data_IF_048384625632
#
_entry.id   IF_048384625632
#
_cell.length_a   1.000
_cell.length_b   1.000
_cell.length_c   1.000
_cell.angle_alpha   90.00
_cell.angle_beta   90.00
_cell.angle_gamma   90.00
#
_symmetry.space_group_name_H-M   'P 1'
#
loop_
_entity.id
_entity.type
_entity.pdbx_description
1 polymer ?
#
# COMPACT_ATOMS: atom_id res chain seq x y z
N UNK A 1 -33.21 -12.43 -2.37
CA UNK A 1 -34.23 -12.33 -3.05
C UNK A 1 -35.00 -11.52 -3.96
N UNK A 2 -34.47 -10.93 -4.97
CA UNK A 2 -35.36 -9.82 -5.77
C UNK A 2 -36.54 -10.38 -5.80
N UNK A 3 -37.50 -9.24 -5.71
CA UNK A 3 -39.26 -9.53 -5.70
C UNK A 3 -39.35 -10.10 -7.42
N UNK A 4 -39.26 -11.17 -7.31
CA UNK A 4 -39.55 -11.83 -8.92
C UNK A 4 -41.24 -11.24 -9.05
N UNK A 5 -41.24 -11.20 -10.64
CA UNK A 5 -42.55 -10.40 -11.25
C UNK A 5 -43.13 -11.56 -11.71
N UNK A 6 -43.11 -13.04 -11.32
CA UNK A 6 -43.37 -14.22 -11.18
C UNK A 6 -45.31 -14.37 -10.39
N UNK A 7 -45.22 -13.28 -9.71
CA UNK A 7 -46.00 -13.45 -8.64
C UNK A 7 -46.99 -12.55 -9.26
N UNK A 8 -46.81 -11.87 -10.22
CA UNK A 8 -48.14 -11.72 -11.24
C UNK A 8 -48.78 -12.20 -12.18
N UNK A 9 -48.12 -13.21 -12.96
CA UNK A 9 -48.38 -14.22 -13.56
C UNK A 9 -48.64 -15.10 -13.02
N UNK A 10 -48.41 -15.70 -12.02
CA UNK A 10 -48.92 -16.83 -10.78
C UNK A 10 -50.52 -16.47 -10.65
N UNK A 11 -50.55 -15.02 -10.37
CA UNK A 11 -52.36 -14.43 -9.91
C UNK A 11 -53.03 -14.62 -11.09
N UNK A 12 -52.30 -14.02 -12.13
CA UNK A 12 -52.68 -14.13 -13.91
C UNK A 12 -53.11 -15.49 -14.12
N UNK A 13 -52.45 -16.68 -13.77
CA UNK A 13 -52.56 -17.90 -14.34
C UNK A 13 -53.70 -18.75 -13.16
N UNK A 14 -54.07 -18.53 -11.64
CA UNK A 14 -54.71 -18.39 -10.59
C UNK A 14 -56.27 -18.04 -10.96
N UNK A 15 -55.40 -16.85 -11.43
CA UNK A 15 -57.32 -16.48 -11.92
C UNK A 15 -58.04 -17.16 -13.27
N UNK A 16 -57.17 -17.33 -14.05
CA UNK A 16 -57.82 -17.58 -15.32
C UNK A 16 -58.22 -19.32 -14.88
N UNK A 17 -57.49 -19.78 -14.33
CA UNK A 17 -57.98 -21.06 -14.09
C UNK A 17 -59.24 -21.43 -13.16
N UNK A 18 -59.04 -20.46 -12.25
CA UNK A 18 -60.64 -20.24 -11.44
C UNK A 18 -61.50 -20.08 -12.31
N UNK A 19 -61.89 -18.64 -13.32
CA UNK A 19 -62.37 -18.54 -14.06
C UNK A 19 -63.13 -19.50 -14.95
N UNK A 20 -62.04 -20.48 -15.59
CA UNK A 20 -62.37 -21.72 -16.29
C UNK A 20 -63.16 -22.81 -15.38
N UNK A 21 -62.74 -23.01 -14.28
CA UNK A 21 -63.46 -24.01 -13.61
C UNK A 21 -65.16 -23.30 -13.24
N UNK A 22 -65.03 -21.54 -12.78
CA UNK A 22 -66.77 -21.52 -12.20
C UNK A 22 -67.44 -20.76 -13.50
N UNK A 23 -66.79 -20.81 -14.83
CA UNK A 23 -67.67 -20.83 -15.53
C UNK A 23 -67.64 -21.30 -16.96
N UNK A 24 -66.75 -22.53 -17.01
CA UNK A 24 -67.10 -23.35 -18.76
C UNK A 24 -66.24 -23.00 -19.87
N UNK A 25 -65.59 -21.90 -19.78
CA UNK A 25 -65.66 -21.22 -21.15
C UNK A 25 -64.27 -21.51 -21.47
N UNK A 26 -64.11 -22.08 -22.62
CA UNK A 26 -62.64 -22.65 -23.26
C UNK A 26 -61.29 -21.32 -23.26
N UNK A 27 -61.85 -20.01 -23.33
CA UNK A 27 -60.81 -19.10 -23.03
C UNK A 27 -60.69 -19.09 -22.15
N UNK A 28 -60.77 -19.24 -20.69
CA UNK A 28 -59.80 -19.19 -19.64
C UNK A 28 -58.90 -20.54 -19.33
N UNK A 29 -59.56 -21.55 -19.74
CA UNK A 29 -58.30 -22.57 -19.83
C UNK A 29 -57.32 -22.68 -20.69
N UNK A 30 -57.18 -22.05 -22.36
CA UNK A 30 -56.44 -21.73 -23.15
C UNK A 30 -55.53 -20.40 -22.54
N UNK A 31 -56.05 -19.78 -21.68
CA UNK A 31 -54.96 -18.79 -20.96
C UNK A 31 -54.67 -18.93 -19.96
N UNK A 32 -55.00 -19.83 -19.33
CA UNK A 32 -54.39 -20.75 -18.30
C UNK A 32 -53.03 -21.50 -18.35
N UNK A 33 -53.36 -22.23 -19.70
CA UNK A 33 -52.01 -22.49 -20.29
C UNK A 33 -51.11 -22.14 -20.86
N UNK A 34 -51.55 -21.28 -21.49
CA UNK A 34 -50.59 -20.15 -21.56
C UNK A 34 -49.28 -19.28 -20.44
N UNK A 35 -50.57 -19.03 -19.47
CA UNK A 35 -49.63 -18.31 -17.99
C UNK A 35 -48.86 -19.84 -17.39
N UNK A 36 -49.50 -20.69 -17.28
CA UNK A 36 -48.73 -21.75 -16.93
C UNK A 36 -47.54 -22.11 -17.72
N UNK A 37 -47.44 -22.36 -19.26
CA UNK A 37 -46.75 -22.39 -19.87
C UNK A 37 -45.07 -21.66 -19.89
N UNK A 38 -46.03 -20.53 -19.95
CA UNK A 38 -44.85 -19.11 -19.72
C UNK A 38 -44.16 -19.07 -18.39
N UNK A 39 -44.58 -19.82 -17.30
CA UNK A 39 -43.74 -19.97 -15.91
C UNK A 39 -43.12 -21.26 -15.72
N UNK A 40 -43.46 -22.20 -16.39
CA UNK A 40 -42.82 -23.40 -16.33
C UNK A 40 -41.26 -23.10 -17.12
N UNK A 41 -41.62 -22.30 -18.09
CA UNK A 41 -40.80 -22.33 -19.32
C UNK A 41 -39.84 -21.55 -18.95
N UNK A 42 -39.97 -20.00 -18.10
CA UNK A 42 -39.18 -19.25 -17.36
C UNK A 42 -38.31 -19.54 -16.21
N UNK A 43 -38.69 -20.67 -15.96
CA UNK A 43 -38.68 -21.51 -14.62
C UNK A 43 -37.42 -22.11 -14.89
N UNK A 44 -37.70 -23.46 -15.87
CA UNK A 44 -36.98 -23.84 -16.36
C UNK A 44 -35.31 -23.39 -17.37
N UNK A 45 -35.53 -22.26 -18.01
CA UNK A 45 -35.00 -21.11 -18.76
C UNK A 45 -33.90 -20.99 -17.03
N UNK A 46 -34.62 -19.94 -16.42
CA UNK A 46 -34.10 -19.25 -15.04
C UNK A 46 -32.77 -20.18 -14.54
N UNK A 47 -33.25 -21.68 -14.15
CA UNK A 47 -32.34 -22.68 -13.42
C UNK A 47 -31.21 -23.09 -14.52
N UNK A 48 -31.25 -22.89 -15.69
CA UNK A 48 -30.32 -23.35 -16.84
C UNK A 48 -29.48 -21.94 -16.97
N UNK A 49 -29.88 -21.21 -16.61
CA UNK A 49 -29.13 -19.56 -16.94
C UNK A 49 -27.77 -19.66 -16.68
N UNK A 50 -27.58 -20.24 -15.83
CA UNK A 50 -25.93 -19.84 -14.68
C UNK A 50 -25.37 -21.62 -14.50
N UNK A 51 -26.08 -22.76 -15.09
CA UNK A 51 -25.45 -23.79 -14.92
C UNK A 51 -24.40 -23.96 -16.16
N UNK A 52 -23.04 -24.21 -15.79
CA UNK A 52 -21.98 -24.13 -16.44
C UNK A 52 -21.15 -23.14 -16.41
N UNK A 53 -21.39 -22.51 -16.25
CA UNK A 53 -21.07 -20.27 -16.21
C UNK A 53 -20.09 -20.67 -14.60
N UNK A 54 -18.70 -20.44 -15.51
CA UNK A 54 -17.64 -20.32 -14.07
C UNK A 54 -16.81 -19.08 -14.43
N UNK A 55 -16.88 -18.23 -13.64
CA UNK A 55 -15.57 -16.99 -13.27
C UNK A 55 -14.25 -17.02 -12.67
N UNK A 56 -13.39 -17.20 -13.17
CA UNK A 56 -12.14 -17.27 -12.55
C UNK A 56 -11.22 -15.72 -12.43
N UNK A 57 -10.82 -15.64 -11.63
CA UNK A 57 -10.23 -14.49 -11.20
C UNK A 57 -8.84 -14.68 -11.57
N UNK A 58 -7.91 -14.06 -11.70
CA UNK A 58 -6.55 -13.92 -11.57
C UNK A 58 -5.29 -13.35 -11.78
N UNK A 59 -4.97 -12.98 -10.25
CA UNK A 59 -4.51 -11.33 -10.08
C UNK A 59 -3.10 -11.84 -10.30
N UNK A 60 -1.87 -11.23 -11.24
CA UNK A 60 -0.32 -11.47 -10.97
C UNK A 60 0.30 -11.35 -9.84
N UNK A 61 -0.24 -10.34 -8.93
CA UNK A 61 0.36 -9.98 -7.29
C UNK A 61 -0.52 -9.84 -6.38
N UNK A 62 -0.24 -10.32 -5.09
CA UNK A 62 -0.88 -10.49 -3.91
C UNK A 62 -0.58 -8.77 -3.27
N UNK A 63 0.43 -8.06 -3.74
CA UNK A 63 1.21 -6.85 -3.25
C UNK A 63 1.42 -5.95 -4.62
N UNK A 64 1.01 -4.71 -3.94
CA UNK A 64 0.66 -3.78 -5.44
C UNK A 64 1.62 -2.10 -4.33
N UNK A 65 2.16 -1.37 -5.20
CA UNK A 65 2.65 -0.14 -4.56
C UNK A 65 2.14 1.02 -5.11
N UNK A 66 1.74 2.70 -4.23
CA UNK A 66 1.37 3.62 -4.38
C UNK A 66 1.78 3.72 -5.30
N UNK A 67 0.72 4.49 -6.60
CA UNK A 67 1.06 4.90 -7.84
C UNK A 67 1.44 3.71 -9.29
N UNK A 68 1.57 2.49 -8.82
CA UNK A 68 1.98 1.37 -9.86
C UNK A 68 -0.14 1.08 -10.26
N UNK A 69 0.12 0.19 -11.47
CA UNK A 69 -0.82 -0.18 -12.03
C UNK A 69 -0.84 -1.43 -11.38
N UNK A 70 -2.40 -1.93 -10.86
CA UNK A 70 -2.31 -3.42 -10.19
C UNK A 70 -3.38 -3.91 -11.41
N UNK A 71 -2.86 -5.35 -12.09
CA UNK A 71 -3.10 -5.64 -13.08
C UNK A 71 -4.11 -7.20 -12.70
N UNK A 72 -5.20 -7.28 -12.75
CA UNK A 72 -5.82 -8.73 -12.86
C UNK A 72 -6.67 -9.16 -14.22
N UNK A 73 -6.72 -10.32 -13.89
CA UNK A 73 -7.20 -11.20 -15.64
C UNK A 73 -8.69 -11.72 -15.39
N UNK A 74 -9.94 -11.38 -15.92
CA UNK A 74 -11.15 -12.11 -15.23
C UNK A 74 -11.10 -12.74 -16.75
N UNK A 75 -11.64 -14.13 -16.24
CA UNK A 75 -11.91 -15.12 -17.36
C UNK A 75 -13.37 -15.97 -16.85
N UNK A 76 -14.46 -15.51 -17.72
CA UNK A 76 -15.62 -15.93 -17.96
C UNK A 76 -15.93 -16.94 -19.13
N UNK A 77 -16.41 -18.24 -18.66
CA UNK A 77 -16.37 -19.51 -19.48
C UNK A 77 -17.69 -19.89 -19.54
N UNK A 78 -18.71 -20.12 -20.63
CA UNK A 78 -19.46 -20.99 -20.67
C UNK A 78 -19.34 -22.59 -20.65
N UNK A 79 -19.03 -23.36 -19.97
CA UNK A 79 -19.09 -24.94 -20.29
C UNK A 79 -20.43 -25.56 -20.50
N UNK A 80 -21.27 -25.46 -20.12
CA UNK A 80 -22.92 -25.56 -20.66
C UNK A 80 -22.73 -25.53 -22.13
N UNK A 81 -23.90 -26.69 -22.20
CA UNK A 81 -24.32 -27.00 -23.88
C UNK A 81 -25.49 -25.55 -24.15
N UNK A 82 -25.62 -24.83 -23.33
CA UNK A 82 -26.52 -23.77 -23.80
C UNK A 82 -26.31 -22.51 -23.74
N UNK A 83 -26.23 -21.86 -24.97
CA UNK A 83 -25.84 -20.22 -24.67
C UNK A 83 -26.72 -19.54 -23.72
N UNK A 84 -25.88 -18.43 -23.19
CA UNK A 84 -26.19 -17.98 -21.93
C UNK A 84 -26.72 -16.44 -23.20
N UNK A 85 -28.52 -15.76 -22.74
CA UNK A 85 -28.58 -14.58 -22.95
C UNK A 85 -27.90 -13.57 -22.41
N UNK A 86 -27.48 -13.28 -21.42
CA UNK A 86 -27.08 -12.52 -20.52
C UNK A 86 -26.50 -13.25 -19.52
N UNK A 87 -25.45 -12.45 -19.02
CA UNK A 87 -24.68 -12.72 -17.50
C UNK A 87 -24.27 -11.55 -16.84
N UNK A 88 -25.28 -11.11 -15.24
CA UNK A 88 -24.83 -10.07 -15.00
C UNK A 88 -23.62 -10.44 -13.81
N UNK A 89 -22.18 -9.82 -13.93
CA UNK A 89 -21.16 -10.00 -12.76
C UNK A 89 -21.25 -8.76 -12.23
N UNK A 90 -21.58 -9.28 -10.74
CA UNK A 90 -21.64 -8.50 -9.55
C UNK A 90 -20.14 -8.50 -8.85
N UNK A 91 -19.19 -7.31 -8.76
CA UNK A 91 -18.23 -7.82 -7.98
C UNK A 91 -18.21 -6.43 -6.69
N UNK A 92 -17.26 -6.76 -5.72
CA UNK A 92 -17.24 -6.25 -4.45
C UNK A 92 -15.68 -5.76 -4.20
N UNK A 93 -15.26 -4.47 -4.61
CA UNK A 93 -14.14 -3.75 -4.17
C UNK A 93 -13.99 -3.05 -3.42
N UNK A 94 -12.87 -3.08 -2.25
CA UNK A 94 -12.69 -1.80 -1.35
C UNK A 94 -11.39 -0.97 -1.88
N UNK A 95 -10.75 -1.69 -3.07
CA UNK A 95 -9.95 -0.85 -3.57
C UNK A 95 -10.38 0.72 -4.42
N UNK A 96 -9.92 1.59 -4.16
CA UNK A 96 -10.47 2.94 -5.08
C UNK A 96 -10.17 2.61 -6.39
N UNK A 97 -10.78 3.30 -7.13
CA UNK A 97 -11.00 3.62 -8.33
C UNK A 97 -10.99 1.80 -9.46
N UNK A 98 -11.65 0.88 -8.88
CA UNK A 98 -11.44 -0.51 -8.98
C UNK A 98 -12.78 -0.45 -10.27
N UNK A 99 -12.54 -0.75 -11.22
CA UNK A 99 -13.28 -1.17 -12.60
C UNK A 99 -13.11 -2.12 -13.07
N UNK A 100 -13.86 -3.66 -12.84
CA UNK A 100 -14.57 -4.75 -13.46
C UNK A 100 -15.09 -4.57 -14.40
N UNK A 101 -15.52 -3.89 -15.18
CA UNK A 101 -16.31 -3.89 -16.47
C UNK A 101 -15.58 -5.10 -17.64
N UNK A 102 -15.89 -5.37 -18.41
CA UNK A 102 -15.11 -6.05 -19.70
C UNK A 102 -15.55 -4.95 -21.12
N UNK A 103 -14.50 -3.88 -21.20
CA UNK A 103 -14.52 -3.02 -21.89
C UNK A 103 -14.62 -3.82 -23.42
N UNK A 104 -15.21 -3.40 -24.68
CA UNK A 104 -14.84 -3.87 -26.19
C UNK A 104 -13.73 -3.85 -26.45
N UNK A 105 -13.57 -5.13 -27.34
CA UNK A 105 -11.61 -5.31 -27.92
C UNK A 105 -11.07 -3.87 -28.12
N UNK A 106 -10.09 -3.46 -27.51
CA UNK A 106 -9.58 -2.13 -27.59
C UNK A 106 -9.54 -0.88 -27.02
N UNK A 107 -10.84 -1.17 -26.49
CA UNK A 107 -10.60 -0.10 -25.61
C UNK A 107 -9.49 -0.37 -24.11
N UNK A 108 -8.71 0.57 -24.31
CA UNK A 108 -8.03 0.39 -23.11
C UNK A 108 -9.06 2.02 -21.78
N UNK A 109 -8.94 1.34 -20.21
CA UNK A 109 -9.64 1.78 -19.96
C UNK A 109 -8.99 3.61 -18.67
N UNK A 110 -9.37 4.05 -20.77
CA UNK A 110 -8.41 5.71 -20.55
C UNK A 110 -9.34 6.58 -20.80
N UNK A 111 -11.14 6.46 -21.35
CA UNK A 111 -12.10 7.34 -21.44
C UNK A 111 -12.35 8.18 -19.57
N UNK A 112 -12.13 9.27 -19.69
CA UNK A 112 -12.23 10.02 -18.31
C UNK A 112 -14.01 10.19 -18.06
N UNK A 113 -15.16 9.46 -18.78
CA UNK A 113 -16.24 9.94 -18.65
C UNK A 113 -17.37 9.35 -17.72
N UNK A 114 -16.52 8.25 -16.93
CA UNK A 114 -18.10 7.20 -16.11
C UNK A 114 -16.98 7.21 -14.70
N UNK A 115 -15.90 7.30 -14.64
CA UNK A 115 -15.02 7.83 -13.25
C UNK A 115 -16.20 7.49 -11.89
N UNK A 116 -17.45 8.75 -11.74
CA UNK A 116 -18.02 9.07 -10.99
C UNK A 116 -18.58 8.11 -9.79
N UNK A 117 -18.84 6.82 -10.24
CA UNK A 117 -19.39 5.59 -9.38
C UNK A 117 -18.57 4.79 -8.34
N UNK A 118 -17.41 4.68 -9.07
CA UNK A 118 -16.23 3.74 -8.51
C UNK A 118 -15.41 4.34 -6.98
N UNK A 119 -14.75 5.62 -6.59
CA UNK A 119 -14.74 6.51 -5.54
C UNK A 119 -14.99 6.28 -3.79
N UNK A 120 -16.51 5.39 -3.78
CA UNK A 120 -16.62 5.48 -3.14
C UNK A 120 -16.61 3.49 -1.94
N UNK A 121 -16.00 3.88 -0.96
CA UNK A 121 -15.42 2.72 -0.69
C UNK A 121 -16.70 1.67 -0.03
N UNK A 122 -15.94 0.68 -0.85
CA UNK A 122 -17.47 -0.58 -1.04
C UNK A 122 -18.26 -0.52 -2.35
N UNK A 123 -17.80 -0.18 -3.22
CA UNK A 123 -18.49 0.06 -4.54
C UNK A 123 -18.83 -1.48 -5.38
N UNK A 124 -20.09 -1.85 -5.31
CA UNK A 124 -20.57 -3.05 -6.55
C UNK A 124 -20.21 -2.41 -7.77
N UNK A 125 -19.46 -2.93 -8.29
CA UNK A 125 -19.25 -2.78 -10.14
C UNK A 125 -20.06 -3.65 -10.13
N UNK A 126 -20.99 -3.34 -11.05
CA UNK A 126 -21.85 -4.63 -12.28
C UNK A 126 -21.50 -4.37 -13.73
N UNK A 127 -21.22 -5.75 -14.35
CA UNK A 127 -21.33 -5.58 -15.61
C UNK A 127 -22.33 -6.12 -16.32
N UNK A 128 -22.83 -6.40 -17.08
CA UNK A 128 -23.47 -7.74 -18.21
C UNK A 128 -23.14 -7.40 -18.88
N UNK A 129 -22.87 -8.69 -19.23
CA UNK A 129 -22.32 -9.56 -20.86
C UNK A 129 -24.06 -9.87 -21.56
N UNK A 130 -24.20 -9.77 -22.73
CA UNK A 130 -24.85 -10.26 -23.51
C UNK A 130 -24.35 -11.48 -24.26
N UNK A 131 -25.07 -12.36 -24.97
CA UNK A 131 -25.01 -13.70 -25.62
C UNK A 131 -23.53 -14.41 -25.70
N UNK A 132 -23.23 -15.01 -24.27
CA UNK A 132 -22.17 -15.87 -24.62
C UNK A 132 -22.68 -17.33 -24.81
N UNK A 133 -22.07 -17.50 -26.29
CA UNK A 133 -22.08 -19.11 -26.76
C UNK A 133 -21.94 -19.90 -25.52
N UNK A 134 -22.27 -21.45 -26.42
CA UNK A 134 -21.79 -22.86 -26.09
C UNK A 134 -20.53 -22.72 -26.16
N UNK A 135 -19.92 -22.91 -25.26
CA UNK A 135 -18.24 -23.45 -25.18
C UNK A 135 -17.29 -22.14 -25.27
N UNK A 136 -18.14 -20.91 -25.09
CA UNK A 136 -17.29 -19.46 -25.06
C UNK A 136 -16.72 -19.42 -23.85
N UNK A 137 -15.36 -18.97 -24.29
CA UNK A 137 -14.68 -18.04 -23.06
C UNK A 137 -14.42 -16.68 -23.62
N UNK A 138 -14.98 -15.92 -22.35
CA UNK A 138 -14.26 -14.05 -22.47
C UNK A 138 -13.23 -13.85 -21.49
N UNK A 139 -12.43 -13.41 -21.73
CA UNK A 139 -11.16 -12.78 -21.00
C UNK A 139 -10.96 -10.79 -21.09
N UNK A 140 -10.97 -10.60 -19.85
CA UNK A 140 -10.86 -9.18 -20.25
C UNK A 140 -9.48 -8.60 -19.31
N UNK A 141 -8.82 -7.82 -18.92
CA UNK A 141 -7.95 -7.27 -18.07
C UNK A 141 -8.71 -6.02 -17.51
N UNK A 142 -8.44 -6.29 -16.29
CA UNK A 142 -8.67 -5.15 -15.05
C UNK A 142 -7.47 -4.42 -14.67
N UNK A 143 -7.30 -3.36 -15.23
CA UNK A 143 -6.00 -2.44 -14.42
C UNK A 143 -6.77 -1.09 -13.71
N UNK A 144 -6.43 -0.94 -12.58
CA UNK A 144 -6.46 -0.50 -11.47
C UNK A 144 -5.09 0.31 -11.06
N UNK A 145 -4.94 1.52 -11.16
CA UNK A 145 -4.07 2.28 -10.64
C UNK A 145 -4.22 2.75 -8.90
N UNK A 146 -3.19 2.27 -8.28
CA UNK A 146 -2.66 2.05 -6.57
C UNK A 146 -2.71 3.40 -6.03
N UNK A 147 -3.96 4.41 -5.59
CA UNK A 147 -3.79 5.72 -5.07
C UNK A 147 -3.18 6.08 -3.37
N UNK A 148 -3.79 4.80 -2.68
CA UNK A 148 -4.08 4.80 -1.83
C UNK A 148 -3.20 3.33 -1.00
N UNK A 149 -2.52 3.89 -0.14
CA UNK A 149 -1.71 2.48 0.24
C UNK A 149 -2.83 1.93 1.67
N UNK A 150 -2.62 0.55 1.84
CA UNK A 150 -3.96 -0.54 2.64
C UNK A 150 -3.95 -1.65 2.42
N UNK A 151 -4.63 -2.43 3.32
CA UNK A 151 -4.94 -3.76 2.76
C UNK A 151 -7.04 -3.22 2.33
N UNK A 152 -6.77 -3.69 0.77
CA UNK A 152 -7.74 -3.52 0.23
C UNK A 152 -8.44 -5.55 -0.20
N UNK A 153 -9.83 -5.65 -0.50
CA UNK A 153 -10.36 -6.81 -0.23
C UNK A 153 -11.17 -6.40 -1.99
N UNK A 154 -10.60 -7.78 -2.85
CA UNK A 154 -11.06 -7.96 -3.97
C UNK A 154 -12.20 -9.38 -4.13
N UNK A 155 -13.54 -8.73 -4.37
CA UNK A 155 -14.54 -9.83 -4.22
C UNK A 155 -15.06 -9.81 -2.71
N UNK A 156 -16.52 -10.88 -2.84
CA UNK A 156 -16.43 -11.72 -3.62
C UNK A 156 -17.32 -11.39 -5.10
N UNK A 157 -17.04 -11.67 -5.63
CA UNK A 157 -18.10 -11.79 -7.34
C UNK A 157 -18.84 -12.86 -7.27
N UNK A 158 -20.01 -12.30 -7.74
CA UNK A 158 -21.22 -13.46 -7.96
C UNK A 158 -21.77 -12.92 -9.23
N UNK A 159 -22.31 -13.73 -10.08
CA UNK A 159 -23.04 -13.83 -11.28
C UNK A 159 -24.62 -14.18 -11.07
N UNK A 160 -25.42 -13.35 -11.86
CA UNK A 160 -26.75 -12.96 -11.96
C UNK A 160 -27.23 -13.80 -13.08
N UNK A 161 -28.43 -13.90 -13.04
CA UNK A 161 -28.88 -13.76 -14.84
C UNK A 161 -30.37 -14.74 -14.46
N UNK A 162 -30.97 -14.62 -15.89
CA UNK A 162 -32.52 -15.06 -15.55
C UNK A 162 -32.94 -15.21 -16.88
N UNK A 163 -34.76 -15.58 -16.69
CA UNK A 163 -34.90 -16.18 -18.08
C UNK A 163 -35.50 -14.57 -18.68
N UNK A 164 -35.70 -15.05 -20.42
CA UNK A 164 -36.00 -13.79 -21.29
C UNK A 164 -37.05 -12.85 -20.36
N UNK A 165 -37.79 -12.94 -19.83
CA UNK A 165 -39.20 -12.58 -19.95
C UNK A 165 -38.90 -11.84 -18.29
N UNK A 166 -37.90 -11.64 -17.84
CA UNK A 166 -37.02 -11.53 -16.53
C UNK A 166 -38.39 -11.67 -15.01
N UNK A 167 -39.15 -13.08 -15.11
CA UNK A 167 -40.04 -13.39 -14.04
C UNK A 167 -38.92 -13.79 -13.25
N UNK A 168 -37.86 -14.85 -13.32
CA UNK A 168 -36.80 -15.68 -12.34
C UNK A 168 -35.70 -14.97 -12.25
N UNK A 169 -35.09 -14.17 -11.99
CA UNK A 169 -33.56 -14.22 -11.40
C UNK A 169 -32.20 -15.40 -10.70
N UNK A 170 -31.65 -16.07 -10.82
CA UNK A 170 -30.75 -16.53 -10.00
C UNK A 170 -29.34 -16.00 -10.05
N UNK A 171 -28.65 -15.86 -8.39
CA UNK A 171 -27.31 -15.37 -8.07
C UNK A 171 -26.74 -16.62 -7.85
N UNK A 172 -25.76 -16.80 -8.20
CA UNK A 172 -24.64 -18.03 -7.69
C UNK A 172 -23.04 -16.99 -6.95
N UNK A 173 -22.60 -17.35 -6.22
CA UNK A 173 -20.90 -17.30 -5.61
C UNK A 173 -20.62 -17.76 -6.75
N UNK A 174 -19.47 -16.81 -7.35
CA UNK A 174 -18.42 -17.50 -8.45
C UNK A 174 -17.07 -17.16 -7.96
N UNK A 175 -16.20 -16.24 -7.29
CA UNK A 175 -15.46 -16.37 -7.03
C UNK A 175 -15.24 -15.58 -5.43
N UNK A 176 -14.17 -16.50 -4.78
CA UNK A 176 -14.16 -16.38 -3.48
C UNK A 176 -13.32 -14.68 -3.32
N UNK A 177 -13.76 -13.60 -2.01
CA UNK A 177 -12.44 -12.60 -1.68
C UNK A 177 -10.95 -12.94 -2.16
N UNK A 178 -10.59 -12.16 -2.59
CA UNK A 178 -9.27 -12.29 -2.15
C UNK A 178 -8.74 -10.53 -1.24
N UNK A 179 -7.44 -10.79 -0.93
CA UNK A 179 -6.99 -9.34 -0.23
C UNK A 179 -5.60 -9.06 -0.96
N UNK A 180 -5.57 -7.63 -1.79
CA UNK A 180 -4.59 -7.05 -2.17
C UNK A 180 -3.52 -6.19 -1.25
N UNK A 181 -2.97 -6.47 -0.86
CA UNK A 181 -1.67 -4.84 0.08
C UNK A 181 -1.06 -4.29 -0.72
N UNK A 182 -1.58 -2.62 -0.95
CA UNK A 182 -0.79 -1.67 -1.31
C UNK A 182 0.32 -0.65 -0.64
N UNK A 183 1.20 -1.34 -0.99
CA UNK A 183 2.30 -0.83 0.01
C UNK A 183 2.78 0.61 -0.35
N UNK A 184 3.32 1.50 0.83
CA UNK A 184 3.10 2.72 0.52
C UNK A 184 4.21 3.03 -0.48
N UNK A 185 4.00 4.40 -1.12
CA UNK A 185 4.98 4.93 -1.99
C UNK A 185 6.57 5.28 -1.40
N UNK A 186 7.50 4.77 -2.30
CA UNK A 186 9.03 5.21 -1.84
C UNK A 186 9.49 6.13 -2.79
N UNK A 187 10.05 7.53 -2.34
CA UNK A 187 11.02 7.93 -3.30
C UNK A 187 12.35 7.54 -3.11
N UNK A 188 13.21 7.72 -4.10
CA UNK A 188 14.75 7.44 -4.63
C UNK A 188 15.12 9.12 -3.59
N UNK A 189 16.24 8.05 -2.97
CA UNK A 189 17.35 8.95 -1.96
C UNK A 189 18.46 9.08 -2.37
N UNK A 190 19.14 9.98 -3.03
CA UNK A 190 20.33 10.18 -3.36
C UNK A 190 21.41 9.67 -2.44
N UNK A 191 21.31 10.26 -1.52
CA UNK A 191 22.58 10.20 -0.35
C UNK A 191 21.76 10.39 0.93
N UNK A 192 22.05 9.35 1.90
CA UNK A 192 21.44 9.67 3.41
C UNK A 192 23.04 9.54 4.21
N UNK A 193 22.97 10.36 5.07
CA UNK A 193 24.43 10.45 5.67
C UNK A 193 23.88 9.96 6.99
N UNK A 194 23.95 8.66 7.61
CA UNK A 194 23.39 7.83 9.36
C UNK A 194 24.57 8.64 9.85
N UNK A 195 24.12 9.28 11.35
CA UNK A 195 25.49 9.81 12.34
C UNK A 195 26.43 8.50 12.65
N UNK A 196 27.36 8.19 12.41
CA UNK A 196 28.45 7.81 12.88
C UNK A 196 28.26 7.68 14.10
N UNK A 197 28.23 6.30 15.50
CA UNK A 197 27.71 6.16 16.84
C UNK A 197 29.17 6.60 17.20
N UNK A 198 28.90 7.75 17.97
CA UNK A 198 29.96 8.00 18.95
C UNK A 198 30.47 6.88 20.13
N UNK A 199 31.63 5.99 20.59
CA UNK A 199 32.18 5.80 21.00
C UNK A 199 32.81 6.57 21.84
N UNK A 200 33.08 6.91 23.42
CA UNK A 200 34.01 7.76 24.40
C UNK A 200 35.31 7.81 24.04
N UNK A 201 35.59 8.47 23.24
CA UNK A 201 37.33 8.73 22.85
C UNK A 201 37.53 9.15 21.58
N UNK A 202 36.57 9.85 20.96
CA UNK A 202 36.44 10.51 19.70
C UNK A 202 36.99 9.78 18.33
N UNK A 203 37.27 8.74 18.46
CA UNK A 203 37.26 7.43 17.41
C UNK A 203 36.30 7.20 17.02
N UNK A 204 35.91 6.89 15.87
CA UNK A 204 35.15 5.93 15.08
C UNK A 204 35.29 4.41 15.80
N UNK A 205 34.25 3.67 16.14
CA UNK A 205 34.63 2.45 16.31
C UNK A 205 35.19 1.54 14.96
N UNK A 206 36.24 1.89 15.10
CA UNK A 206 37.24 1.18 13.65
C UNK A 206 37.54 -0.40 14.05
N UNK A 207 36.57 -1.32 14.05
CA UNK A 207 36.85 -2.42 15.03
C UNK A 207 37.83 -3.46 14.05
N UNK A 208 39.10 -3.46 14.11
CA UNK A 208 39.94 -4.41 13.38
C UNK A 208 39.65 -5.83 13.34
N UNK A 209 39.13 -6.11 11.84
CA UNK A 209 38.65 -7.56 11.95
C UNK A 209 39.69 -8.16 11.14
N UNK A 210 39.79 -9.93 11.35
CA UNK A 210 40.49 -10.64 10.90
C UNK A 210 39.89 -11.17 9.27
N UNK A 211 38.69 -10.67 9.29
CA UNK A 211 38.02 -10.86 7.86
C UNK A 211 38.35 -9.99 6.60
N UNK A 212 38.60 -10.82 5.51
CA UNK A 212 39.32 -9.36 4.82
C UNK A 212 37.84 -8.93 4.36
N UNK A 213 37.99 -7.67 4.38
CA UNK A 213 36.72 -6.50 3.63
C UNK A 213 37.17 -6.06 2.24
N UNK A 214 36.37 -5.13 1.83
CA UNK A 214 36.49 -4.53 0.46
C UNK A 214 37.34 -3.00 0.90
N UNK A 215 37.36 -2.67 2.07
CA UNK A 215 38.28 -1.87 2.43
C UNK A 215 39.43 -1.86 3.20
N UNK A 216 40.57 -1.89 3.06
CA UNK A 216 41.86 -1.56 3.24
C UNK A 216 41.92 -0.16 3.73
N UNK A 217 42.04 -0.10 5.43
CA UNK A 217 42.22 1.16 5.99
C UNK A 217 43.72 1.14 5.72
N UNK A 218 44.17 0.54 6.20
CA UNK A 218 45.94 0.64 6.25
C UNK A 218 47.04 -0.28 6.47
N UNK A 219 48.31 -0.51 6.88
CA UNK A 219 49.35 -1.60 6.81
C UNK A 219 50.16 -1.24 7.68
N UNK A 220 50.03 -3.28 8.67
CA UNK A 220 50.95 -2.98 9.39
C UNK A 220 52.04 -3.66 9.30
N UNK A 221 52.90 -4.25 10.26
CA UNK A 221 54.00 -5.30 10.39
C UNK A 221 53.48 -6.32 10.40
N UNK A 222 53.72 -7.77 10.19
CA UNK A 222 53.22 -9.14 10.10
C UNK A 222 53.57 -9.04 11.24
N UNK A 223 52.45 -10.28 11.76
CA UNK A 223 52.29 -11.16 13.19
C UNK A 223 52.35 -11.93 13.27
N UNK A 224 53.01 -13.25 13.85
CA UNK A 224 52.51 -14.54 13.69
C UNK A 224 50.46 -14.83 14.03
N UNK A 225 50.63 -15.41 12.67
CA UNK A 225 48.96 -16.16 12.74
C UNK A 225 48.23 -15.02 12.21
N UNK A 226 49.14 -13.83 11.35
CA UNK A 226 48.40 -13.32 10.19
C UNK A 226 48.31 -14.46 8.83
N UNK A 227 47.03 -14.09 8.25
CA UNK A 227 46.50 -15.14 7.12
C UNK A 227 47.40 -14.06 6.06
N UNK A 228 48.15 -15.30 5.30
CA UNK A 228 49.10 -14.60 4.10
C UNK A 228 48.09 -14.21 2.67
N UNK A 229 47.31 -14.45 2.85
CA UNK A 229 46.36 -13.83 1.92
C UNK A 229 46.35 -12.38 2.20
N UNK A 230 46.15 -11.93 3.04
CA UNK A 230 46.61 -10.56 4.08
C UNK A 230 47.39 -9.43 3.25
N UNK A 231 48.88 -10.24 2.82
CA UNK A 231 50.28 -9.69 2.47
C UNK A 231 49.56 -8.50 1.37
N UNK A 232 50.46 -7.00 1.77
CA UNK A 232 50.12 -5.70 1.03
C UNK A 232 52.09 -6.44 0.15
N UNK A 233 51.81 -7.02 -0.81
CA UNK A 233 53.46 -7.20 -1.82
C UNK A 233 54.03 -6.04 -1.96
N UNK A 234 53.40 -4.82 -2.14
CA UNK A 234 53.80 -3.68 -2.92
C UNK A 234 54.49 -3.37 -1.84
N UNK A 235 54.11 -2.96 -0.47
CA UNK A 235 54.68 -2.60 0.68
C UNK A 235 55.61 -3.84 1.45
N UNK A 236 55.43 -4.23 1.12
CA UNK A 236 56.81 -5.55 1.60
C UNK A 236 57.89 -5.32 0.72
N UNK A 237 57.58 -5.94 -0.67
CA UNK A 237 58.61 -5.50 -1.34
C UNK A 237 59.51 -3.55 -1.27
N UNK A 238 59.00 -2.72 -1.02
CA UNK A 238 59.61 -1.53 -0.35
C UNK A 238 60.17 -1.47 0.70
N UNK A 239 59.64 -2.13 1.74
CA UNK A 239 60.10 -2.15 3.04
C UNK A 239 61.17 -3.38 4.24
N UNK A 240 61.25 -4.35 2.83
CA UNK A 240 62.12 -5.18 2.87
C UNK A 240 61.18 -6.22 4.25
N UNK A 241 59.97 -5.77 4.72
CA UNK A 241 59.56 -6.67 5.80
C UNK A 241 58.27 -7.06 5.34
N UNK A 242 57.47 -8.15 6.05
CA UNK A 242 56.06 -8.23 5.91
C UNK A 242 55.44 -7.54 6.21
N UNK A 243 54.67 -6.75 5.43
CA UNK A 243 52.97 -5.99 5.62
C UNK A 243 52.24 -6.85 5.01
N UNK A 244 50.97 -6.37 6.26
CA UNK A 244 49.70 -6.80 6.23
C UNK A 244 48.82 -5.69 5.92
N UNK A 245 47.67 -5.88 5.20
CA UNK A 245 46.98 -4.89 5.15
C UNK A 245 46.09 -5.34 6.30
N UNK A 246 45.66 -4.11 6.87
CA UNK A 246 44.22 -3.99 7.79
C UNK A 246 43.53 -3.33 7.36
N UNK A 247 42.35 -4.56 7.80
CA UNK A 247 40.68 -4.62 7.49
C UNK A 247 40.06 -3.60 8.23
N UNK A 248 39.24 -2.91 8.24
CA UNK A 248 38.50 -1.76 8.90
C UNK A 248 36.92 -2.96 8.53
N UNK A 249 36.28 -3.03 9.78
CA UNK A 249 34.63 -2.93 9.33
C UNK A 249 34.43 -1.85 9.86
N UNK A 250 33.62 -1.13 9.16
CA UNK A 250 32.71 -0.37 9.05
C UNK A 250 31.56 -0.32 9.53
N UNK A 251 31.63 -0.12 11.41
CA UNK A 251 30.78 -0.82 12.02
C UNK A 251 29.19 -0.18 11.23
N UNK A 252 28.75 -1.12 10.87
CA UNK A 252 27.29 -1.12 10.04
C UNK A 252 26.46 -0.94 11.33
N UNK A 253 26.00 0.33 11.97
CA UNK A 253 25.05 0.76 12.87
C UNK A 253 23.64 0.41 12.77
N UNK A 254 23.10 0.11 13.44
CA UNK A 254 21.67 -0.71 13.53
C UNK A 254 21.14 0.96 13.20
N UNK A 255 19.90 1.19 12.58
CA UNK A 255 19.27 1.90 12.26
C UNK A 255 17.87 1.66 12.79
N UNK A 256 17.33 2.62 13.47
CA UNK A 256 16.03 2.52 13.96
C UNK A 256 15.03 3.64 13.34
N UNK A 257 13.72 3.30 12.67
CA UNK A 257 12.96 4.48 12.10
C UNK A 257 11.58 4.18 13.08
N UNK A 258 11.61 5.56 14.02
CA UNK A 258 10.42 5.11 15.02
C UNK A 258 9.25 6.42 14.08
N UNK A 259 8.35 5.72 13.92
CA UNK A 259 6.83 6.97 13.25
C UNK A 259 5.86 7.00 14.20
N UNK A 260 5.75 8.58 14.24
CA UNK A 260 5.00 9.06 15.35
C UNK A 260 3.38 8.77 14.46
N UNK A 261 2.86 8.06 15.02
CA UNK A 261 1.18 7.32 14.41
C UNK A 261 0.19 7.57 15.71
N UNK A 262 0.74 9.14 16.59
CA UNK A 262 -0.69 9.19 17.14
C UNK A 262 -1.41 10.53 16.87
N UNK A 263 -2.60 10.02 17.10
CA UNK A 263 -3.65 10.75 16.36
C UNK A 263 -3.73 12.49 16.95
N UNK A 264 -3.06 12.89 17.71
CA UNK A 264 -2.54 14.03 18.21
C UNK A 264 -2.24 14.78 17.03
N UNK A 265 -1.29 14.71 16.84
CA UNK A 265 -0.28 15.29 15.71
C UNK A 265 -0.21 15.25 14.43
N UNK A 266 -1.21 14.92 13.66
CA UNK A 266 -1.80 14.44 12.09
C UNK A 266 -2.38 15.63 12.20
N UNK A 267 -2.56 15.87 11.01
CA UNK A 267 -2.71 17.16 10.33
C UNK A 267 -3.48 16.78 8.78
N UNK A 268 -4.27 17.40 8.43
CA UNK A 268 -4.71 17.51 6.99
C UNK A 268 -5.58 18.99 6.67
N UNK A 269 -4.98 19.37 5.62
CA UNK A 269 -5.78 20.24 4.73
C UNK A 269 -7.52 20.01 5.14
N UNK A 270 -8.37 21.13 5.65
CA UNK A 270 -9.66 21.38 5.87
C UNK A 270 -11.05 20.84 4.58
N UNK A 271 -10.25 21.46 3.52
CA UNK A 271 -10.31 21.44 2.22
C UNK A 271 -10.54 20.43 1.63
N UNK A 272 -9.83 19.04 1.97
CA UNK A 272 -10.04 17.76 1.41
C UNK A 272 -11.07 17.18 2.14
N UNK A 273 -12.01 17.05 0.91
CA UNK A 273 -13.48 16.10 1.10
C UNK A 273 -12.64 14.67 0.98
N UNK A 274 -12.90 14.01 1.47
CA UNK A 274 -12.05 12.68 1.81
C UNK A 274 -11.92 11.72 0.61
N UNK A 275 -12.69 12.08 -0.53
CA UNK A 275 -12.23 11.20 -2.11
C UNK A 275 -12.21 12.12 -3.28
N UNK A 276 -11.90 13.12 -3.61
CA UNK A 276 -11.62 14.00 -4.85
C UNK A 276 -10.33 13.48 -5.68
N UNK A 277 -10.49 12.68 -6.34
CA UNK A 277 -9.19 12.52 -7.47
C UNK A 277 -9.50 14.05 -8.35
N UNK A 278 -8.43 14.96 -7.95
CA UNK A 278 -8.15 15.89 -8.34
C UNK A 278 -7.25 16.03 -9.52
N UNK A 279 -8.56 16.14 -10.18
CA UNK A 279 -7.94 16.14 -11.98
C UNK A 279 -7.29 14.69 -12.60
N UNK A 280 -7.11 14.95 -13.90
CA UNK A 280 -6.22 13.77 -14.89
C UNK A 280 -4.69 14.59 -14.38
N UNK A 281 -4.12 13.81 -13.50
CA UNK A 281 -2.79 14.04 -13.37
C UNK A 281 -2.16 13.50 -14.09
N UNK A 282 -0.94 14.06 -14.78
CA UNK A 282 0.14 13.07 -16.01
C UNK A 282 0.52 11.90 -15.17
N UNK A 283 0.66 10.63 -16.03
CA UNK A 283 0.89 9.67 -15.65
C UNK A 283 2.39 9.47 -15.11
N UNK A 284 3.16 10.50 -14.74
CA UNK A 284 4.15 10.38 -14.24
C UNK A 284 4.45 11.03 -12.90
N UNK A 285 3.44 10.98 -12.44
CA UNK A 285 3.61 12.09 -11.14
C UNK A 285 2.46 11.11 -9.90
N UNK A 286 3.21 10.41 -9.07
CA UNK A 286 2.05 10.14 -7.81
C UNK A 286 2.20 11.31 -6.96
N UNK A 287 0.94 12.03 -6.61
CA UNK A 287 1.27 13.04 -5.55
C UNK A 287 0.49 11.99 -4.27
N UNK A 288 1.26 12.13 -3.12
CA UNK A 288 1.00 11.92 -1.73
C UNK A 288 -0.30 12.42 -1.44
N UNK A 289 -1.31 12.17 -0.80
CA UNK A 289 -2.30 12.69 -0.11
C UNK A 289 -1.63 13.38 1.01
N UNK A 290 -2.33 14.83 0.65
CA UNK A 290 -1.74 16.21 1.72
C UNK A 290 -1.77 16.01 3.23
N UNK A 291 -1.09 14.50 3.76
CA UNK A 291 -1.77 14.47 5.36
C UNK A 291 -0.10 14.35 5.98
N UNK A 292 -0.21 14.80 7.25
CA UNK A 292 1.20 14.23 7.63
C UNK A 292 1.47 12.88 7.90
N UNK A 293 0.29 11.80 7.89
CA UNK A 293 0.24 10.44 7.93
C UNK A 293 1.39 10.00 7.25
N UNK A 294 0.79 10.18 5.88
CA UNK A 294 1.27 9.71 4.16
C UNK A 294 2.78 9.81 3.79
N UNK A 295 2.84 11.19 4.46
CA UNK A 295 4.21 11.89 4.23
C UNK A 295 5.05 11.11 5.22
N UNK A 296 4.49 10.98 6.30
CA UNK A 296 5.65 10.23 7.57
C UNK A 296 5.53 8.76 7.18
N UNK A 297 4.73 8.28 6.54
CA UNK A 297 5.06 6.93 6.32
C UNK A 297 5.88 6.66 4.44
N UNK A 298 5.60 7.47 3.67
CA UNK A 298 6.46 7.19 2.66
C UNK A 298 8.05 7.96 3.28
N UNK A 299 8.41 8.35 4.19
CA UNK A 299 9.17 8.86 4.61
C UNK A 299 10.01 8.14 4.84
N UNK A 300 9.54 7.44 6.01
CA UNK A 300 10.19 6.03 6.69
C UNK A 300 9.78 4.68 5.58
N UNK A 301 9.33 4.64 4.60
CA UNK A 301 9.48 3.61 3.74
C UNK A 301 10.52 3.95 2.79
N UNK A 302 10.93 5.22 2.29
CA UNK A 302 11.99 5.59 1.50
C UNK A 302 13.37 5.56 2.08
N UNK A 303 13.31 5.64 3.28
CA UNK A 303 14.35 5.42 4.39
C UNK A 303 14.57 3.91 4.34
N UNK A 304 14.00 3.34 4.91
CA UNK A 304 13.82 1.81 4.84
C UNK A 304 14.18 1.21 3.61
N UNK A 305 13.72 1.36 2.54
CA UNK A 305 14.45 1.29 1.30
C UNK A 305 15.60 1.14 0.84
N UNK A 306 16.15 2.85 1.33
CA UNK A 306 17.19 3.12 1.00
C UNK A 306 18.37 2.50 1.70
N UNK A 307 18.15 2.45 2.99
CA UNK A 307 19.01 1.81 4.26
C UNK A 307 18.94 0.36 3.84
N UNK A 308 18.32 -0.52 3.52
CA UNK A 308 18.27 -1.68 3.11
C UNK A 308 18.86 -2.20 1.94
N UNK A 309 18.60 -1.47 0.89
CA UNK A 309 19.46 -1.49 -0.32
C UNK A 309 21.01 -1.58 -0.02
N UNK A 310 21.26 -0.27 0.99
CA UNK A 310 22.69 -0.33 1.24
C UNK A 310 23.13 -1.35 2.32
N UNK A 311 22.18 -2.65 2.92
CA UNK A 311 22.43 -3.74 3.69
C UNK A 311 22.98 -3.11 5.05
N UNK A 312 22.64 -2.21 5.47
CA UNK A 312 22.23 -1.97 6.86
C UNK A 312 20.87 -2.38 7.46
N UNK A 313 21.03 -2.68 8.69
CA UNK A 313 20.14 -3.26 9.54
C UNK A 313 19.47 -2.34 9.99
N UNK A 314 18.04 -2.07 9.62
CA UNK A 314 16.60 -1.50 9.83
C UNK A 314 15.93 -1.77 10.84
N UNK A 315 15.35 -1.41 11.67
CA UNK A 315 14.28 -1.61 13.05
C UNK A 315 12.87 -0.60 12.37
N UNK A 316 11.98 -0.86 13.53
CA UNK A 316 10.86 0.28 12.88
C UNK A 316 9.87 -0.23 14.19
N UNK A 317 9.93 1.32 14.74
CA UNK A 317 8.87 1.45 15.75
C UNK A 317 7.60 2.34 15.43
N UNK A 318 6.46 1.76 15.41
CA UNK A 318 5.46 2.59 15.43
C UNK A 318 4.11 2.17 16.29
N UNK A 319 3.57 3.24 16.82
CA UNK A 319 2.51 3.34 17.80
C UNK A 319 1.06 3.84 17.28
N UNK A 320 0.64 2.67 16.45
CA UNK A 320 -0.63 3.49 15.77
C UNK A 320 -1.80 2.59 16.42
N UNK A 321 -3.23 2.32 16.31
CA UNK A 321 -4.32 1.36 16.74
C UNK A 321 -3.24 0.06 17.51
N UNK A 322 -2.38 -0.38 17.05
CA UNK A 322 -1.38 -1.32 17.39
C UNK A 322 -0.12 -0.99 17.59
N UNK A 323 0.87 -1.55 18.43
CA UNK A 323 2.17 -1.22 18.60
C UNK A 323 2.62 -1.88 17.81
N UNK A 324 3.24 -1.58 16.49
CA UNK A 324 4.44 -2.38 15.82
C UNK A 324 5.63 -2.06 16.51
N UNK A 325 6.25 -3.22 16.24
CA UNK A 325 8.00 -3.12 16.89
C UNK A 325 9.09 -4.37 15.92
N UNK A 326 9.16 -3.39 14.76
CA UNK A 326 10.31 -4.54 14.36
C UNK A 326 11.95 -4.44 14.59
N UNK A 327 12.38 -5.70 14.63
CA UNK A 327 13.74 -5.87 15.58
C UNK A 327 15.03 -5.24 14.40
N UNK A 328 15.50 -5.05 14.39
CA UNK A 328 16.59 -4.03 13.50
C UNK A 328 17.41 -5.25 12.86
N UNK A 329 16.61 -5.80 11.25
CA UNK A 329 17.20 -7.10 11.03
C UNK A 329 17.73 -6.67 8.83
N UNK A 330 18.02 -7.35 8.08
CA UNK A 330 18.70 -6.84 7.12
C UNK A 330 18.39 -7.64 6.06
N UNK A 331 18.47 -7.01 4.72
CA UNK A 331 17.97 -7.93 3.48
C UNK A 331 16.46 -7.46 2.78
N UNK A 332 16.03 -7.97 1.97
CA UNK A 332 14.68 -8.43 1.44
C UNK A 332 13.57 -8.26 2.05
N UNK A 333 13.59 -9.63 2.71
CA UNK A 333 12.07 -9.71 4.51
C UNK A 333 11.99 -8.58 4.50
N UNK A 334 12.98 -8.50 5.69
CA UNK A 334 12.89 -6.94 6.40
C UNK A 334 12.31 -5.71 5.96
N UNK A 335 12.62 -5.58 4.60
CA UNK A 335 12.32 -4.53 3.73
C UNK A 335 10.34 -5.14 3.44
N UNK A 336 10.04 -6.13 2.99
CA UNK A 336 9.04 -6.35 2.90
C UNK A 336 8.05 -6.22 3.93
N UNK A 337 8.13 -6.47 5.62
CA UNK A 337 7.52 -6.72 6.54
C UNK A 337 7.73 -5.01 6.92
N UNK A 338 8.54 -4.66 6.88
CA UNK A 338 8.50 -2.79 7.33
C UNK A 338 7.37 -2.26 6.61
N UNK A 339 7.50 -2.46 5.14
CA UNK A 339 6.34 -1.88 4.17
C UNK A 339 4.97 -2.34 4.09
N UNK A 340 4.66 -3.89 4.39
CA UNK A 340 3.47 -4.09 4.89
C UNK A 340 3.09 -3.93 5.94
N UNK A 341 4.09 -3.70 7.29
CA UNK A 341 3.76 -3.06 8.55
C UNK A 341 3.09 -1.00 8.02
N UNK A 342 3.82 -0.58 7.46
CA UNK A 342 3.60 0.73 7.27
C UNK A 342 2.76 0.58 6.54
N UNK A 343 1.96 -0.05 5.43
CA UNK A 343 0.76 -0.07 4.34
C UNK A 343 -0.51 -0.02 5.49
N UNK A 344 -0.25 -0.87 6.49
CA UNK A 344 -1.20 -0.88 7.83
C UNK A 344 -1.73 -0.28 8.57
N UNK A 345 -0.26 0.51 8.70
CA UNK A 345 -0.01 1.89 10.01
C UNK A 345 -1.32 2.66 9.85
N UNK A 346 -2.05 2.75 10.73
CA UNK A 346 -2.68 3.84 10.43
C UNK A 346 -2.93 4.91 12.17
N UNK A 347 -2.91 6.06 12.18
CA UNK A 347 -2.39 7.02 13.26
C UNK A 347 -3.30 7.11 14.07
N UNK A 348 -4.13 6.35 14.51
CA UNK A 348 -4.32 6.15 15.99
C UNK A 348 -4.16 6.13 17.30
N UNK A 349 -3.05 6.18 17.13
CA UNK A 349 -2.09 6.19 18.60
C UNK A 349 -2.59 6.86 19.71
N UNK A 350 -2.42 6.84 21.06
CA UNK A 350 -2.87 7.89 21.83
C UNK A 350 -1.35 8.54 22.53
N UNK A 351 -0.34 7.72 22.43
CA UNK A 351 1.08 8.12 23.03
C UNK A 351 1.84 8.96 22.04
N UNK A 352 1.99 9.91 22.62
CA UNK A 352 3.05 11.13 21.53
C UNK A 352 4.13 10.58 21.48
N UNK A 353 5.15 11.08 20.47
CA UNK A 353 6.47 10.15 20.20
C UNK A 353 7.86 10.19 21.16
N UNK A 354 7.76 11.52 22.23
CA UNK A 354 8.02 11.44 23.37
C UNK A 354 8.06 10.36 24.79
N UNK A 355 6.65 9.94 24.34
CA UNK A 355 6.62 8.68 25.33
C UNK A 355 6.73 7.95 24.64
N UNK A 356 6.79 6.99 23.36
CA UNK A 356 6.98 5.88 22.89
C UNK A 356 8.55 6.28 22.88
N UNK A 357 9.17 6.77 22.56
CA UNK A 357 10.79 7.22 22.84
C UNK A 357 11.34 6.82 24.18
N UNK A 358 10.40 7.32 25.64
CA UNK A 358 10.67 6.75 26.60
C UNK A 358 10.73 5.23 27.41
N UNK A 359 9.40 5.06 26.66
CA UNK A 359 9.01 3.51 26.48
C UNK A 359 9.88 2.46 25.85
N UNK A 360 10.58 2.90 24.73
CA UNK A 360 11.19 2.11 23.79
C UNK A 360 12.73 2.35 23.98
N UNK A 361 12.91 3.12 24.72
CA UNK A 361 14.94 3.65 24.64
C UNK A 361 15.67 2.60 25.47
N UNK A 362 14.89 1.33 25.96
CA UNK A 362 16.04 0.94 26.46
C UNK A 362 16.32 -0.16 26.04
N UNK A 363 15.22 -0.59 24.34
CA UNK A 363 15.61 -1.32 23.91
C UNK A 363 16.80 -1.14 22.90
N UNK A 364 17.25 0.01 22.24
CA UNK A 364 18.15 0.54 21.87
C UNK A 364 19.52 0.09 21.65
N UNK A 365 20.40 -0.77 20.98
CA UNK A 365 21.41 -0.84 20.99
C UNK A 365 21.87 -0.03 21.34
N UNK A 366 23.42 0.11 21.85
CA UNK A 366 24.44 1.69 22.36
C UNK A 366 24.97 1.68 21.08
N UNK A 367 25.05 2.73 20.42
CA UNK A 367 25.52 3.11 19.11
C UNK A 367 24.71 3.24 17.54
N UNK A 368 23.62 2.66 18.44
CA UNK A 368 22.31 2.87 17.24
C UNK A 368 22.06 3.86 17.08
N UNK A 369 21.32 4.47 15.38
CA UNK A 369 20.79 6.03 15.05
C UNK A 369 19.07 5.86 15.57
N UNK A 370 18.33 6.55 15.68
CA UNK A 370 17.66 6.54 15.92
C UNK A 370 16.60 8.02 15.12
N UNK A 371 15.86 7.01 13.90
CA UNK A 371 15.68 8.33 13.01
C UNK A 371 14.10 8.40 13.42
N UNK A 372 13.88 9.80 14.41
CA UNK A 372 12.06 9.99 14.59
C UNK A 372 11.55 10.68 13.65
N UNK A 373 10.68 10.36 12.77
CA UNK A 373 9.36 11.00 12.01
C UNK A 373 8.08 11.62 12.88
N UNK A 374 7.57 12.66 12.80
CA UNK A 374 6.84 13.67 13.46
C UNK A 374 6.48 14.85 12.79
N UNK A 375 5.00 15.01 13.03
CA UNK A 375 4.72 16.72 12.72
C UNK A 375 4.52 17.13 14.63
N UNK A 376 4.85 16.37 15.53
CA UNK A 376 4.85 17.39 17.10
C UNK A 376 5.86 18.43 16.96
N UNK A 377 5.24 19.47 16.83
CA UNK A 377 5.88 21.18 17.10
C UNK A 377 6.42 21.52 18.76
N UNK A 378 5.99 20.32 19.86
CA UNK A 378 6.05 20.23 20.74
C UNK A 378 7.68 20.13 21.56
N UNK A 379 7.99 21.02 22.43
CA UNK A 379 9.47 21.08 22.93
C UNK A 379 9.95 19.76 23.79
N UNK A 380 8.73 18.89 24.36
CA UNK A 380 8.91 17.48 24.96
C UNK A 380 9.30 16.48 24.25
N UNK A 381 9.50 16.78 22.52
CA UNK A 381 10.31 15.90 21.76
C UNK A 381 12.06 16.30 22.13
N UNK A 382 12.33 17.12 22.28
CA UNK A 382 13.99 17.47 22.32
C UNK A 382 14.42 16.85 23.61
N UNK A 383 13.88 16.96 24.65
CA UNK A 383 13.80 16.36 25.99
C UNK A 383 14.04 14.68 25.64
N UNK A 384 12.99 14.30 24.95
CA UNK A 384 12.90 12.81 24.60
C UNK A 384 14.48 12.74 24.05
N UNK A 385 14.62 13.12 22.85
CA UNK A 385 16.13 13.00 22.50
C UNK A 385 17.09 13.06 23.06
N UNK A 386 17.86 13.82 23.91
CA UNK A 386 18.85 13.77 25.33
C UNK A 386 18.47 12.53 25.68
N UNK A 387 17.59 11.94 26.20
CA UNK A 387 17.41 10.81 26.92
C UNK A 387 17.89 9.31 25.68
N UNK A 388 17.90 9.34 24.44
CA UNK A 388 18.62 8.79 23.53
C UNK A 388 20.30 9.10 23.51
N UNK A 389 20.81 10.13 23.51
CA UNK A 389 22.11 10.55 23.62
C UNK A 389 22.57 10.19 24.97
N UNK A 390 22.45 10.12 26.04
CA UNK A 390 22.36 9.66 27.25
C UNK A 390 22.93 8.27 27.04
N UNK A 391 21.54 7.70 26.53
CA UNK A 391 21.84 6.01 25.96
C UNK A 391 22.94 5.58 24.80
N UNK A 392 23.43 6.79 24.62
CA UNK A 392 24.54 7.14 23.43
C UNK A 392 24.36 6.19 22.05
N UNK A 393 22.83 6.75 21.88
CA UNK A 393 21.75 6.47 20.50
C UNK A 393 21.98 7.72 19.87
N UNK A 394 22.10 8.11 18.75
CA UNK A 394 22.46 9.21 17.81
C UNK A 394 21.03 9.57 17.42
N UNK A 395 20.14 10.53 17.84
CA UNK A 395 19.02 10.64 17.13
C UNK A 395 18.89 11.64 15.78
N UNK A 396 17.88 11.27 14.80
CA UNK A 396 18.24 12.46 13.75
C UNK A 396 16.68 12.69 13.89
N UNK A 397 16.17 13.50 13.24
CA UNK A 397 14.76 14.54 13.38
C UNK A 397 14.29 14.49 11.97
N UNK A 398 13.41 13.95 11.50
CA UNK A 398 12.41 13.83 10.68
C UNK A 398 11.33 14.84 11.07
N UNK A 399 11.10 16.07 10.78
CA UNK A 399 9.82 16.98 10.77
C UNK A 399 9.20 17.27 9.90
N UNK A 400 7.81 16.74 9.81
CA UNK A 400 6.76 17.33 8.96
C UNK A 400 5.94 18.62 9.51
N UNK A 401 6.45 19.56 8.37
CA UNK A 401 5.90 20.70 8.71
C UNK A 401 4.31 20.91 8.65
N UNK A 402 3.95 20.92 9.98
CA UNK A 402 2.18 20.35 10.25
C UNK A 402 1.19 22.03 9.94
N UNK A 403 2.21 23.58 9.96
CA UNK A 403 1.62 24.26 9.37
C UNK A 403 1.06 24.06 7.88
N UNK A 404 2.12 23.46 7.01
CA UNK A 404 2.09 23.17 5.63
C UNK A 404 0.99 22.38 5.27
N UNK A 405 0.01 21.64 6.31
CA UNK A 405 -0.88 20.49 6.44
C UNK A 405 -1.92 20.77 6.74
N UNK A 406 -2.03 22.45 7.10
CA UNK A 406 -3.46 22.82 7.88
C UNK A 406 -3.39 23.01 9.37
N UNK A 407 -2.37 22.50 9.97
CA UNK A 407 -1.49 21.99 11.45
C UNK A 407 -1.55 23.05 12.22
N UNK A 408 -0.84 22.66 13.51
CA UNK A 408 -0.70 23.83 14.77
C UNK A 408 0.55 24.44 14.23
N UNK A 409 1.28 25.57 14.37
CA UNK A 409 2.62 26.07 13.45
C UNK A 409 3.77 25.56 14.63
N UNK A 410 5.08 25.74 14.40
CA UNK A 410 6.02 25.84 15.24
C UNK A 410 7.15 24.91 14.69
N UNK A 411 6.71 24.12 13.97
CA UNK A 411 7.86 23.02 13.53
C UNK A 411 8.75 23.81 12.79
N UNK A 412 9.25 24.91 12.30
CA UNK A 412 10.33 24.94 12.08
C UNK A 412 11.49 26.04 12.98
N UNK A 413 10.38 26.29 14.18
CA UNK A 413 10.95 27.00 15.13
C UNK A 413 11.55 25.83 15.90
N UNK A 414 10.91 24.72 16.27
CA UNK A 414 11.24 23.15 16.45
C UNK A 414 12.52 22.99 15.80
N UNK A 415 12.73 22.72 14.70
CA UNK A 415 13.94 22.74 13.67
C UNK A 415 14.90 23.13 13.82
N UNK A 416 14.44 24.78 13.63
CA UNK A 416 16.01 25.70 13.81
C UNK A 416 16.49 25.30 15.57
N UNK A 417 16.00 25.35 16.20
CA UNK A 417 16.08 25.01 17.48
C UNK A 417 17.04 23.38 18.26
N UNK A 418 16.62 22.47 17.08
CA UNK A 418 17.42 21.08 17.32
C UNK A 418 18.05 21.37 16.51
N UNK A 419 18.35 22.08 15.66
CA UNK A 419 19.79 21.91 14.51
C UNK A 419 20.82 23.12 15.38
N UNK A 420 20.39 23.91 16.51
CA UNK A 420 21.55 24.77 17.32
C UNK A 420 21.63 23.96 18.39
N UNK A 421 21.18 22.52 18.73
CA UNK A 421 22.08 21.57 19.99
C UNK A 421 22.44 20.71 18.96
N UNK A 422 22.76 20.87 17.51
CA UNK A 422 23.76 19.63 17.27
C UNK A 422 22.64 18.56 16.13
N UNK A 423 21.36 18.31 16.48
CA UNK A 423 20.98 17.65 16.10
C UNK A 423 20.50 17.69 14.64
N UNK A 424 20.48 16.94 13.73
CA UNK A 424 20.58 16.72 12.47
C UNK A 424 19.07 16.53 12.18
N UNK A 425 18.22 17.70 11.60
CA UNK A 425 17.21 18.04 10.76
C UNK A 425 16.89 17.63 9.77
N UNK A 426 15.81 17.36 8.96
CA UNK A 426 15.04 17.26 8.16
C UNK A 426 13.71 18.03 8.13
N UNK A 427 13.51 18.87 7.50
CA UNK A 427 11.75 19.86 7.81
C UNK A 427 11.18 19.43 6.23
N UNK A 428 10.30 18.56 6.33
CA UNK A 428 9.32 18.32 5.14
C UNK A 428 7.92 18.74 4.83
N UNK A 429 7.54 19.84 3.95
CA UNK A 429 6.67 20.35 3.84
C UNK A 429 5.38 19.32 2.93
N UNK A 430 4.32 19.84 2.72
CA UNK A 430 3.58 19.95 1.86
C UNK A 430 3.92 19.81 0.58
N UNK A 431 3.42 19.18 -0.31
CA UNK A 431 4.69 19.08 -1.60
C UNK A 431 5.42 19.12 -1.86
N UNK A 432 6.57 18.67 -1.27
CA UNK A 432 7.66 18.20 -1.12
C UNK A 432 7.65 16.62 -1.97
N UNK A 433 9.06 16.40 -2.55
CA UNK A 433 9.60 15.06 -2.80
C UNK A 433 10.31 14.83 -1.29
N UNK A 434 9.14 13.64 -1.33
CA UNK A 434 9.89 13.16 0.14
C UNK A 434 11.65 12.85 -0.09
N UNK A 435 11.91 12.10 -0.91
CA UNK A 435 13.58 11.46 -0.84
C UNK A 435 14.34 12.46 -1.10
N UNK A 436 13.96 14.04 -2.13
CA UNK A 436 14.75 15.42 -2.01
C UNK A 436 15.54 15.52 -0.85
N UNK A 437 14.01 15.96 -0.04
CA UNK A 437 14.15 16.52 1.18
C UNK A 437 15.01 15.90 2.34
N UNK A 438 15.35 14.35 2.27
CA UNK A 438 15.79 13.62 2.78
C UNK A 438 17.58 13.46 2.57
N UNK A 439 17.64 13.37 0.67
CA UNK A 439 19.35 13.74 0.36
C UNK A 439 19.83 15.34 0.90
N UNK A 440 19.01 15.67 1.85
CA UNK A 440 19.20 17.14 1.94
C UNK A 440 19.98 17.97 0.35
N UNK A 441 19.17 17.60 -0.83
CA UNK A 441 19.30 18.60 -1.62
C UNK A 441 18.62 20.00 -1.58
N UNK A 442 18.84 21.12 -1.35
CA UNK A 442 18.48 22.12 -1.39
C UNK A 442 17.00 22.55 -2.60
N UNK A 443 16.35 22.55 -2.18
CA UNK A 443 14.78 22.77 -3.12
C UNK A 443 15.12 23.92 -3.60
N UNK A 444 14.50 23.97 -5.10
CA UNK A 444 14.80 25.40 -5.69
C UNK A 444 13.34 26.14 -4.79
N UNK A 445 13.40 27.38 -4.72
CA UNK A 445 12.70 27.62 -4.33
C UNK A 445 11.03 27.57 -5.36
N UNK A 446 9.96 27.79 -5.03
CA UNK A 446 9.04 27.90 -6.37
C UNK A 446 9.25 29.04 -6.87
N UNK A 447 9.23 29.09 -8.55
CA UNK A 447 9.30 30.48 -8.59
C UNK A 447 8.17 31.76 -8.29
N UNK A 448 6.85 31.12 -8.20
CA UNK A 448 5.75 32.16 -7.27
C UNK A 448 6.00 33.03 -6.06
N UNK A 449 7.05 32.37 -5.30
CA UNK A 449 7.20 33.84 -4.30
C UNK A 449 8.10 34.80 -4.99
N UNK A 450 8.65 35.06 -5.71
CA UNK A 450 9.54 35.94 -5.99
C UNK A 450 8.71 37.18 -6.73
N UNK A 451 7.33 37.37 -6.47
CA UNK A 451 6.53 38.84 -7.25
C UNK A 451 5.90 39.47 -5.75
#
# INVERSE_FOLDING_TARGET
MTRSRAWVVLVLFSLCLFGGLATGRELFYSLAYLWGGLLITSFVWARSALSGVILERQARSTAAQVGSVFEERLILRNQGRLPKLWVEIRDHSTLPGYWATPGPAGLTADEPGTARAADLPGHRVSSVIAGLGSGRELRWLVRTRCTRRGRFRLGPASLESGDPFGLFRISKDATPAHHLIVLPSTDPIAEFTVPSGYLPGGGALHQRTNQVTANAVGVREYAPGDGLSRIHWRSTARRERLIVKEFEIDPKVDVWIVVDASSMTQSRPPDLAEDQPRGILPRSEVRLPPTTEEYGIAAAASLAFHLLSRDRAVGLIAYGRVRHVLQANRGQPQLNQILETLATLEAFGRLGLDEVIRIEAPRFPRGATAVLITADPRQSLLVATQELERRRVSPMLVLLDAESFGGVPGSAALAERASRRGLRVRLIRCGDRVGNVLSGAAQPLPAWKVA
#
